data_IF_647765195009
#
_entry.id   IF_647765195009
#
_cell.length_a   1.000
_cell.length_b   1.000
_cell.length_c   1.000
_cell.angle_alpha   90.00
_cell.angle_beta   90.00
_cell.angle_gamma   90.00
#
_symmetry.space_group_name_H-M   'P 1'
#
loop_
_entity.id
_entity.type
_entity.pdbx_description
1 polymer ?
#
# COMPACT_ATOMS: atom_id res chain seq x y z
N UNK A 1 4.00 22.98 3.88
CA UNK A 1 4.63 21.76 4.15
C UNK A 1 4.64 20.92 3.33
N UNK A 2 5.52 20.68 2.28
CA UNK A 2 5.17 19.81 1.31
C UNK A 2 5.10 18.23 1.71
N UNK A 3 3.74 17.73 1.22
CA UNK A 3 3.22 17.02 1.15
C UNK A 3 3.98 15.81 1.43
N UNK A 4 4.29 14.91 1.89
CA UNK A 4 5.65 13.44 1.49
C UNK A 4 4.82 12.17 1.49
N UNK A 5 4.57 12.02 0.35
CA UNK A 5 4.26 10.92 -0.46
C UNK A 5 5.33 9.85 0.43
N UNK A 6 4.24 8.61 0.59
CA UNK A 6 4.80 7.65 1.40
C UNK A 6 3.66 6.39 1.12
N UNK A 7 4.61 5.05 0.49
CA UNK A 7 4.26 4.09 0.30
C UNK A 7 4.14 2.90 0.88
N UNK A 8 3.13 2.43 1.38
CA UNK A 8 2.72 0.92 2.44
C UNK A 8 2.60 0.23 1.43
N UNK A 9 3.25 -1.02 2.08
CA UNK A 9 3.17 -2.58 1.26
C UNK A 9 1.94 -2.66 2.41
N UNK A 10 0.63 -3.72 2.11
CA UNK A 10 0.25 -4.41 2.83
C UNK A 10 -0.59 -5.42 2.17
N UNK A 11 -0.96 -6.52 2.87
CA UNK A 11 -1.40 -7.57 3.09
C UNK A 11 -3.24 -7.53 2.59
N UNK A 12 -3.34 -8.22 1.50
CA UNK A 12 -5.00 -8.17 1.23
C UNK A 12 -5.98 -9.13 2.37
N UNK A 13 -4.66 -10.29 2.97
CA UNK A 13 -5.13 -11.42 3.98
C UNK A 13 -5.74 -10.83 5.56
N UNK A 14 -7.06 -10.84 5.63
CA UNK A 14 -7.61 -9.94 6.69
C UNK A 14 -6.68 -11.15 7.99
N UNK A 15 -5.89 -10.64 9.24
CA UNK A 15 -5.43 -11.01 10.57
C UNK A 15 -4.37 -12.11 9.62
N UNK A 16 -3.39 -11.37 8.87
CA UNK A 16 -1.94 -11.92 8.46
C UNK A 16 -1.05 -11.76 9.44
N UNK A 17 -1.11 -12.94 10.71
CA UNK A 17 -0.12 -13.32 11.61
C UNK A 17 1.27 -13.31 10.72
N UNK A 18 2.18 -12.10 11.28
CA UNK A 18 3.24 -12.31 11.02
C UNK A 18 4.23 -13.40 10.52
N UNK A 19 3.61 -14.54 10.69
CA UNK A 19 4.21 -15.86 10.50
C UNK A 19 5.14 -15.99 9.17
N UNK A 20 4.97 -15.12 7.88
CA UNK A 20 5.67 -15.58 6.54
C UNK A 20 7.19 -15.23 6.63
N UNK A 21 8.15 -15.90 7.51
CA UNK A 21 9.22 -15.56 7.80
C UNK A 21 9.98 -14.47 6.83
N UNK A 22 10.84 -13.88 7.59
CA UNK A 22 11.76 -12.45 6.80
C UNK A 22 11.43 -11.30 6.23
N UNK A 23 10.06 -11.11 6.01
CA UNK A 23 9.73 -9.77 5.13
C UNK A 23 8.00 -9.32 5.86
N UNK A 24 7.84 -8.70 7.18
CA UNK A 24 7.00 -8.08 7.52
C UNK A 24 6.49 -7.48 6.63
N UNK A 25 4.81 -7.72 6.46
CA UNK A 25 3.65 -6.44 6.40
C UNK A 25 3.02 -5.83 7.22
N UNK A 26 2.75 -4.68 7.36
CA UNK A 26 2.76 -3.93 6.81
C UNK A 26 4.50 -3.39 6.59
N UNK A 27 4.93 -2.97 5.15
CA UNK A 27 6.40 -2.20 5.02
C UNK A 27 5.99 -0.86 4.43
N UNK A 28 6.63 0.10 4.96
CA UNK A 28 6.91 1.63 4.63
C UNK A 28 8.11 1.99 3.89
N UNK A 29 7.82 2.80 2.29
CA UNK A 29 8.77 2.79 1.38
C UNK A 29 8.63 4.57 1.00
N UNK A 30 10.12 5.22 0.53
CA UNK A 30 9.99 6.40 0.09
C UNK A 30 9.31 7.07 -1.20
N UNK A 31 9.40 5.86 -1.19
CA UNK A 31 9.03 5.44 -3.41
C UNK A 31 8.47 4.50 -3.30
N UNK A 32 7.45 4.80 -5.06
CA UNK A 32 6.74 4.10 -5.47
C UNK A 32 7.45 2.69 -6.29
N UNK A 33 8.67 3.23 -6.51
CA UNK A 33 9.19 1.97 -7.42
C UNK A 33 9.61 0.70 -6.15
N UNK A 34 10.40 0.90 -5.19
CA UNK A 34 10.98 0.41 -4.09
C UNK A 34 9.40 -0.37 -3.70
N UNK A 35 8.03 0.42 -3.53
CA UNK A 35 6.84 -0.22 -2.98
C UNK A 35 6.58 -1.32 -3.92
N UNK A 36 6.37 -1.21 -5.50
CA UNK A 36 6.31 -2.13 -6.30
C UNK A 36 7.22 -3.42 -6.47
N UNK A 37 8.82 -3.17 -6.29
CA UNK A 37 9.11 -4.04 -6.51
C UNK A 37 9.31 -5.02 -4.92
N UNK A 38 8.86 -4.75 -4.22
CA UNK A 38 8.69 -5.65 -3.01
C UNK A 38 7.90 -6.00 -2.47
N UNK A 39 6.58 -5.19 -3.07
CA UNK A 39 4.97 -5.98 -3.38
C UNK A 39 4.92 -7.07 -4.47
N UNK A 40 5.90 -7.11 -5.59
CA UNK A 40 5.91 -7.94 -6.26
C UNK A 40 6.67 -8.99 -5.76
N UNK A 41 7.93 -8.99 -5.14
CA UNK A 41 8.58 -9.95 -4.88
C UNK A 41 7.85 -10.94 -4.01
N UNK A 42 6.91 -9.89 -2.84
CA UNK A 42 5.53 -10.66 -1.87
C UNK A 42 4.51 -11.21 -2.62
N UNK A 43 4.23 -10.91 -4.02
CA UNK A 43 3.13 -11.68 -4.66
C UNK A 43 3.69 -12.54 -5.29
N UNK A 44 4.97 -13.03 -5.43
CA UNK A 44 5.53 -14.31 -6.52
C UNK A 44 5.84 -15.22 -5.35
N UNK A 45 6.07 -15.08 -3.97
CA UNK A 45 6.49 -15.89 -2.72
C UNK A 45 5.63 -16.07 -1.87
N UNK A 46 4.21 -15.38 -2.29
CA UNK A 46 3.23 -16.05 -1.81
C UNK A 46 2.65 -17.46 -2.17
N UNK A 47 2.06 -17.81 -0.68
CA UNK A 47 1.37 -19.61 -1.02
C UNK A 47 0.42 -19.25 -2.12
N UNK A 48 -0.04 -20.65 -2.55
CA UNK A 48 -1.52 -20.29 -3.54
C UNK A 48 -3.01 -20.07 -3.24
N UNK A 49 -2.98 -20.12 -1.93
CA UNK A 49 -4.41 -19.49 -1.31
C UNK A 49 -3.97 -17.70 -0.67
N UNK A 50 -3.10 -17.44 -1.15
CA UNK A 50 -2.73 -16.20 0.10
C UNK A 50 -3.31 -15.29 -1.22
N UNK A 51 -4.24 -14.49 -0.72
CA UNK A 51 -5.06 -13.09 -1.36
C UNK A 51 -4.04 -11.99 -2.47
N UNK A 52 -2.60 -12.33 -2.06
CA UNK A 52 -1.62 -11.31 -2.35
C UNK A 52 -1.94 -9.74 -1.83
N UNK A 53 -0.55 -9.36 -1.94
CA UNK A 53 -0.44 -7.71 -1.23
C UNK A 53 -1.12 -6.76 -2.20
N UNK A 54 -0.76 -5.51 -1.87
CA UNK A 54 -1.06 -4.27 -2.67
C UNK A 54 -0.38 -3.10 -2.13
N UNK A 55 -0.23 -2.04 -2.77
CA UNK A 55 0.38 -0.71 -2.07
C UNK A 55 -0.66 0.27 -2.11
N UNK A 56 -0.46 1.18 -1.12
CA UNK A 56 -1.56 2.03 -0.46
C UNK A 56 -0.44 3.28 -0.79
N UNK A 57 -0.62 4.16 -1.71
CA UNK A 57 -0.20 5.57 -1.74
C UNK A 57 -1.01 6.65 -0.57
N UNK A 58 -0.07 7.06 0.25
CA UNK A 58 -0.15 8.07 1.35
C UNK A 58 0.48 9.37 1.31
N UNK A 59 -0.34 10.37 1.37
CA UNK A 59 0.01 11.54 1.34
C UNK A 59 -0.21 12.41 2.60
N UNK A 60 0.93 12.37 3.71
CA UNK A 60 0.78 12.65 4.61
C UNK A 60 0.28 11.69 5.87
N UNK A 61 -1.23 11.60 6.31
CA UNK A 61 -1.62 10.92 7.05
C UNK A 61 -2.76 10.05 6.09
N UNK A 62 -3.06 10.41 4.93
CA UNK A 62 -4.19 10.44 3.96
C UNK A 62 -4.11 9.15 3.06
N UNK A 63 -4.81 8.31 3.03
CA UNK A 63 -4.20 7.30 1.72
C UNK A 63 -4.79 7.94 0.24
N UNK A 64 -4.46 7.89 -0.97
CA UNK A 64 -4.42 8.43 -2.17
C UNK A 64 -5.66 7.87 -2.55
N UNK A 65 -5.98 6.45 -2.44
CA UNK A 65 -6.60 5.44 -2.78
C UNK A 65 -8.32 5.83 -2.12
N UNK A 66 -8.53 6.72 -1.04
CA UNK A 66 -9.59 7.23 -1.05
C UNK A 66 -10.03 7.93 -1.77
N UNK A 67 -11.32 7.88 -1.99
CA UNK A 67 -12.24 8.64 -3.50
C UNK A 67 -11.88 9.94 -2.82
N UNK A 68 -11.26 10.77 -3.40
CA UNK A 68 -11.56 11.94 -2.94
C UNK A 68 -12.85 12.48 -3.23
N UNK A 69 -13.38 12.92 -2.31
CA UNK A 69 -14.85 13.52 -2.54
C UNK A 69 -14.21 14.56 -3.17
N UNK A 70 -15.02 14.38 -4.11
CA UNK A 70 -14.87 15.57 -5.48
C UNK A 70 -15.67 16.84 -4.39
N UNK A 71 -14.85 17.44 -3.97
CA UNK A 71 -15.73 18.84 -3.70
C UNK A 71 -15.67 19.55 -4.40
N UNK A 72 -17.07 19.86 -4.59
CA UNK A 72 -17.69 20.59 -5.47
C UNK A 72 -16.51 21.74 -6.72
N UNK A 73 -17.18 21.76 -7.58
CA UNK A 73 -17.01 22.50 -8.93
C UNK A 73 -18.28 22.46 -9.86
N UNK A 74 -18.90 23.20 -9.51
CA UNK A 74 -20.39 22.94 -10.09
C UNK A 74 -20.65 24.84 -9.65
N UNK A 75 -19.92 25.81 -10.11
CA UNK A 75 -20.48 27.06 -10.32
C UNK A 75 -20.16 26.64 -11.84
N UNK A 76 -20.64 27.42 -13.15
CA UNK A 76 -21.86 28.29 -13.00
C UNK A 76 -22.68 27.79 -14.57
#
# INVERSE_FOLDING_TARGET
>A
MANKRSFWVLSKQPKEISGFGRNPVPAHFKTLEEATRYCRQLNLNRGAYHPGYFIEERIGNQPVSAPKKKAEDVEE
#
